data_IF_754302029648
#
_entry.id   IF_754302029648
#
_cell.length_a   1.000
_cell.length_b   1.000
_cell.length_c   1.000
_cell.angle_alpha   90.00
_cell.angle_beta   90.00
_cell.angle_gamma   90.00
#
_symmetry.space_group_name_H-M   'P 1'
#
loop_
_entity.id
_entity.type
_entity.pdbx_description
1 polymer ?
#
# COMPACT_ATOMS: atom_id res chain seq x y z
N UNK A 1 -21.53 46.96 28.77
CA UNK A 1 -20.39 46.66 28.46
C UNK A 1 -20.07 45.41 28.58
N UNK A 2 -19.27 44.60 27.43
CA UNK A 2 -18.13 43.62 27.26
C UNK A 2 -19.08 42.17 27.50
N UNK A 3 -19.41 42.15 26.17
CA UNK A 3 -19.30 40.77 25.67
C UNK A 3 -18.11 39.79 25.84
N UNK A 4 -18.20 38.86 26.24
CA UNK A 4 -17.44 37.88 26.45
C UNK A 4 -17.31 36.42 25.65
N UNK A 5 -17.10 36.80 24.54
CA UNK A 5 -16.81 35.61 23.10
C UNK A 5 -15.81 35.08 24.25
N UNK A 6 -16.31 33.29 24.36
CA UNK A 6 -15.08 32.28 24.73
C UNK A 6 -14.39 32.04 23.25
N UNK A 7 -13.17 32.34 23.27
CA UNK A 7 -12.57 31.79 21.94
C UNK A 7 -12.70 29.92 21.72
N UNK A 8 -13.22 30.01 20.49
CA UNK A 8 -13.05 28.29 20.02
C UNK A 8 -11.92 27.84 20.10
N UNK A 9 -11.74 27.21 21.01
CA UNK A 9 -10.47 26.35 20.79
C UNK A 9 -10.13 25.86 19.51
N UNK A 10 -9.49 26.15 18.43
CA UNK A 10 -9.22 25.52 17.31
C UNK A 10 -8.87 24.63 17.76
N UNK A 11 -9.15 22.87 17.52
CA UNK A 11 -8.99 21.66 17.68
C UNK A 11 -8.38 21.37 16.58
N UNK A 12 -6.85 21.90 15.92
CA UNK A 12 -6.55 21.05 14.94
C UNK A 12 -7.06 19.61 14.43
N UNK A 13 -7.43 19.85 13.70
CA UNK A 13 -7.94 18.47 12.49
C UNK A 13 -6.42 18.46 11.94
N UNK A 14 -5.44 17.58 12.26
CA UNK A 14 -4.04 17.10 11.59
C UNK A 14 -4.95 17.00 10.60
N UNK A 15 -4.25 17.15 9.09
CA UNK A 15 -4.15 16.85 8.15
C UNK A 15 -3.57 15.23 8.06
N UNK A 16 -4.52 14.53 8.49
CA UNK A 16 -4.14 12.31 8.62
C UNK A 16 -3.78 12.15 7.42
N UNK A 17 -2.87 12.64 6.84
CA UNK A 17 -1.76 12.00 5.64
C UNK A 17 -1.49 10.84 5.79
N UNK A 18 -2.66 10.52 5.33
CA UNK A 18 -2.30 8.28 5.51
C UNK A 18 -1.00 8.45 4.33
N UNK A 19 0.03 8.61 4.86
CA UNK A 19 1.07 8.62 4.07
C UNK A 19 1.26 6.97 4.46
N UNK A 20 0.63 6.18 4.11
CA UNK A 20 1.02 4.61 3.84
C UNK A 20 2.38 4.72 3.18
N UNK A 21 3.24 4.57 3.76
CA UNK A 21 4.97 4.12 3.59
C UNK A 21 4.61 2.51 3.21
N UNK A 22 3.67 2.57 2.24
CA UNK A 22 4.02 0.91 1.61
C UNK A 22 5.18 1.15 0.63
N UNK A 23 6.37 1.04 1.12
CA UNK A 23 7.52 0.99 -0.01
C UNK A 23 7.31 0.17 -1.24
N UNK A 24 6.30 0.39 -2.04
CA UNK A 24 6.52 0.27 -3.12
C UNK A 24 7.43 0.86 -3.85
N UNK A 25 8.63 0.16 -4.12
CA UNK A 25 9.68 0.75 -5.19
C UNK A 25 9.22 1.25 -6.44
N UNK A 26 8.45 2.60 -5.95
CA UNK A 26 8.48 3.33 -7.03
C UNK A 26 9.08 4.39 -7.19
N UNK A 27 10.34 3.78 -7.67
CA UNK A 27 10.71 5.45 -8.37
C UNK A 27 10.27 6.46 -9.35
N UNK A 28 9.87 7.23 -8.47
CA UNK A 28 9.06 8.16 -9.12
C UNK A 28 9.84 9.70 -8.85
N UNK A 29 11.56 10.04 -9.12
CA UNK A 29 12.34 10.95 -9.22
C UNK A 29 11.68 11.43 -10.88
N UNK A 30 11.41 12.89 -10.68
CA UNK A 30 11.16 13.27 -12.21
C UNK A 30 12.12 14.04 -12.92
N UNK A 31 12.41 13.00 -14.06
CA UNK A 31 13.39 13.13 -14.89
C UNK A 31 12.72 12.76 -16.46
N UNK A 32 13.08 13.20 -17.47
CA UNK A 32 12.52 13.39 -18.65
C UNK A 32 13.62 12.19 -19.06
N UNK A 33 13.66 10.95 -18.82
CA UNK A 33 14.45 10.07 -19.41
C UNK A 33 14.10 9.20 -19.81
N UNK A 34 13.86 8.88 -21.33
CA UNK A 34 13.20 7.94 -21.85
C UNK A 34 11.77 7.10 -21.72
N UNK A 35 10.73 7.44 -22.31
CA UNK A 35 9.93 5.88 -22.83
C UNK A 35 10.42 4.81 -22.49
N UNK A 36 11.16 4.42 -21.41
CA UNK A 36 10.50 3.07 -21.09
C UNK A 36 9.64 2.45 -21.43
N UNK A 37 9.14 1.72 -22.49
CA UNK A 37 8.68 1.09 -22.86
C UNK A 37 8.07 0.53 -21.12
N UNK A 38 6.67 1.05 -20.27
CA UNK A 38 6.02 0.53 -19.25
C UNK A 38 5.35 -0.57 -19.78
N UNK A 39 5.81 -1.82 -19.87
CA UNK A 39 5.61 -3.17 -20.26
C UNK A 39 4.03 -3.27 -19.47
N UNK A 40 2.74 -3.10 -20.88
CA UNK A 40 1.69 -2.93 -19.91
C UNK A 40 1.24 -4.27 -18.74
N UNK A 41 1.30 -3.32 -17.41
CA UNK A 41 0.88 -4.28 -16.94
C UNK A 41 -0.42 -6.19 -17.18
N UNK A 42 0.00 -6.45 -17.34
CA UNK A 42 -0.60 -7.92 -17.59
C UNK A 42 -0.94 -8.24 -16.51
N UNK A 43 -2.60 -8.37 -16.69
CA UNK A 43 -3.59 -8.92 -15.59
C UNK A 43 -3.69 -10.51 -15.76
N UNK A 44 -3.80 -11.24 -14.90
CA UNK A 44 -4.00 -12.85 -14.99
C UNK A 44 -4.89 -13.50 -13.65
N UNK A 45 -5.79 -13.98 -14.39
CA UNK A 45 -6.45 -15.24 -13.07
C UNK A 45 -5.42 -15.50 -12.41
N UNK A 46 -5.37 -15.37 -10.89
CA UNK A 46 -5.07 -15.87 -9.75
C UNK A 46 -5.36 -17.11 -9.10
N UNK A 47 -4.36 -17.74 -9.04
CA UNK A 47 -4.65 -19.26 -8.34
C UNK A 47 -4.57 -19.61 -7.05
N UNK A 48 -4.95 -20.03 -6.21
CA UNK A 48 -4.51 -20.29 -4.81
C UNK A 48 -3.47 -21.06 -4.35
N UNK A 49 -2.73 -21.62 -5.47
CA UNK A 49 -1.49 -22.58 -5.51
C UNK A 49 -0.65 -21.63 -6.15
N UNK A 50 -0.48 -20.07 -6.98
CA UNK A 50 0.10 -19.15 -7.27
C UNK A 50 0.14 -18.04 -5.88
N UNK A 51 -0.47 -18.06 -4.98
CA UNK A 51 -1.05 -16.98 -4.04
C UNK A 51 -0.03 -17.61 -2.77
N UNK A 52 -0.18 -19.44 -2.69
CA UNK A 52 0.57 -19.72 -1.78
C UNK A 52 2.30 -19.39 -2.20
N UNK A 53 2.22 -19.91 -3.00
CA UNK A 53 3.72 -20.47 -4.18
C UNK A 53 4.35 -18.09 -3.76
N UNK A 54 4.01 -17.57 -3.83
CA UNK A 54 4.50 -15.98 -3.59
C UNK A 54 4.47 -16.23 -2.06
N UNK A 55 3.83 -15.92 -1.67
CA UNK A 55 3.98 -15.91 0.11
C UNK A 55 5.14 -17.01 0.67
N UNK A 56 5.30 -17.91 0.44
CA UNK A 56 6.25 -19.06 0.47
C UNK A 56 7.58 -18.44 0.05
N UNK A 57 7.68 -17.75 -1.37
CA UNK A 57 8.70 -17.57 -1.42
C UNK A 57 9.22 -16.69 -0.84
N UNK A 58 8.52 -15.42 -0.28
CA UNK A 58 9.26 -14.17 0.48
C UNK A 58 9.99 -14.49 1.12
N UNK A 59 9.87 -15.69 2.05
CA UNK A 59 11.18 -16.31 3.30
C UNK A 59 12.36 -16.50 2.73
N UNK A 60 12.45 -17.17 1.20
CA UNK A 60 13.74 -17.12 0.41
C UNK A 60 14.40 -16.14 0.33
N UNK A 61 13.45 -15.05 -0.35
CA UNK A 61 14.15 -13.92 -0.70
C UNK A 61 14.74 -12.64 -0.11
N UNK A 62 14.18 -12.73 1.35
CA UNK A 62 14.41 -12.19 2.16
C UNK A 62 15.90 -12.01 2.51
N UNK A 63 16.65 -13.34 2.58
CA UNK A 63 18.52 -12.93 2.72
C UNK A 63 19.17 -12.52 1.29
N UNK A 64 18.69 -12.54 0.57
CA UNK A 64 18.71 -11.47 -1.04
C UNK A 64 18.44 -10.07 -0.56
N UNK A 65 17.33 -9.49 -0.02
CA UNK A 65 17.09 -7.93 0.03
C UNK A 65 18.45 -6.99 -0.06
N UNK A 66 19.35 -6.96 0.52
CA UNK A 66 20.27 -6.15 0.30
C UNK A 66 21.28 -6.51 -1.56
N UNK A 67 21.11 -7.60 -1.95
CA UNK A 67 21.90 -7.74 -3.05
C UNK A 67 20.83 -7.15 -3.99
N UNK A 68 18.88 -7.65 -3.39
CA UNK A 68 18.38 -6.85 -5.00
C UNK A 68 18.36 -5.25 -4.78
N UNK A 69 18.32 -4.67 -3.44
CA UNK A 69 18.73 -3.15 -3.36
C UNK A 69 19.41 -2.64 -3.94
N UNK A 70 21.07 -3.07 -4.02
CA UNK A 70 22.36 -3.35 -4.69
C UNK A 70 22.41 -3.31 -6.23
N UNK A 71 21.61 -4.43 -6.92
CA UNK A 71 21.33 -4.19 -8.14
C UNK A 71 20.75 -3.43 -8.99
N UNK A 72 19.33 -2.86 -8.02
CA UNK A 72 18.23 -2.06 -8.52
C UNK A 72 17.53 -2.60 -9.73
N UNK A 73 17.44 -1.97 -10.97
CA UNK A 73 16.66 -2.19 -11.75
C UNK A 73 16.86 -3.15 -12.74
N UNK A 74 18.31 -3.78 -12.64
CA UNK A 74 19.21 -4.30 -13.75
C UNK A 74 20.11 -5.43 -12.56
N UNK A 75 19.75 -6.57 -11.91
CA UNK A 75 20.63 -7.38 -11.26
C UNK A 75 21.35 -7.99 -12.31
N UNK A 76 22.46 -8.20 -11.14
CA UNK A 76 23.51 -8.89 -12.37
C UNK A 76 23.19 -10.58 -12.55
N UNK A 77 24.09 -11.23 -13.48
CA UNK A 77 23.22 -12.94 -13.97
C UNK A 77 23.32 -13.89 -12.96
N UNK A 78 24.07 -13.86 -12.12
CA UNK A 78 23.91 -14.50 -10.58
C UNK A 78 23.18 -14.54 -10.13
N UNK A 79 22.61 -12.89 -9.62
CA UNK A 79 21.52 -12.73 -8.64
C UNK A 79 19.93 -13.51 -9.84
N UNK A 80 20.15 -13.05 -10.40
CA UNK A 80 19.00 -13.49 -11.49
C UNK A 80 19.31 -14.90 -11.55
N UNK A 81 19.87 -15.79 -11.19
CA UNK A 81 19.75 -17.07 -11.63
C UNK A 81 19.46 -17.74 -10.10
N UNK A 82 19.94 -16.75 -9.16
CA UNK A 82 19.40 -17.11 -7.49
C UNK A 82 17.92 -16.88 -7.87
N UNK A 83 17.72 -15.77 -7.82
CA UNK A 83 15.92 -15.64 -7.96
C UNK A 83 15.01 -16.92 -8.35
N UNK A 84 15.77 -16.71 -10.52
CA UNK A 84 15.17 -18.22 -10.83
C UNK A 84 15.01 -19.23 -10.32
N UNK A 85 16.12 -19.57 -9.33
CA UNK A 85 15.99 -21.07 -8.47
C UNK A 85 15.07 -20.47 -7.48
N UNK A 86 14.88 -19.70 -6.66
CA UNK A 86 13.87 -19.40 -6.02
C UNK A 86 12.11 -19.45 -6.40
N UNK A 87 12.06 -19.09 -7.42
CA UNK A 87 10.84 -19.02 -8.08
C UNK A 87 10.57 -20.63 -8.18
N UNK A 88 11.11 -21.04 -8.84
CA UNK A 88 10.96 -22.62 -9.34
C UNK A 88 10.80 -23.03 -8.05
N UNK A 89 11.55 -23.17 -7.09
CA UNK A 89 11.37 -24.17 -5.62
C UNK A 89 9.87 -23.65 -5.58
N UNK A 90 9.11 -22.87 -5.95
CA UNK A 90 7.86 -22.36 -5.00
C UNK A 90 7.09 -22.46 -6.16
N UNK A 91 7.17 -23.04 -7.83
CA UNK A 91 6.27 -23.62 -8.23
C UNK A 91 6.05 -22.44 -9.55
N UNK A 92 6.81 -21.42 -9.50
CA UNK A 92 6.52 -20.97 -10.64
C UNK A 92 7.31 -21.07 -11.77
N UNK A 93 7.31 -20.74 -12.92
CA UNK A 93 8.02 -20.94 -14.51
C UNK A 93 9.57 -20.26 -14.02
N UNK A 94 9.75 -18.86 -13.49
CA UNK A 94 10.61 -18.36 -13.72
C UNK A 94 10.46 -16.96 -12.53
N UNK A 95 11.24 -16.35 -12.48
CA UNK A 95 11.14 -15.10 -10.93
C UNK A 95 10.49 -13.99 -11.78
N UNK A 96 10.42 -13.92 -13.37
CA UNK A 96 9.20 -13.11 -13.76
C UNK A 96 8.20 -13.44 -13.82
N UNK A 97 7.42 -14.84 -14.05
CA UNK A 97 6.24 -15.29 -13.67
C UNK A 97 5.99 -14.62 -12.14
N UNK A 98 6.83 -15.14 -11.33
CA UNK A 98 6.71 -14.81 -9.79
C UNK A 98 6.18 -13.54 -9.65
N UNK A 99 6.52 -12.46 -10.47
CA UNK A 99 6.51 -10.95 -10.55
C UNK A 99 4.93 -10.73 -10.46
N UNK A 100 5.08 -11.25 -11.91
CA UNK A 100 3.53 -11.17 -12.72
C UNK A 100 2.40 -11.16 -11.36
N UNK A 101 2.70 -12.39 -10.90
CA UNK A 101 1.65 -13.11 -10.46
C UNK A 101 1.79 -11.84 -8.59
N UNK A 102 3.06 -11.19 -8.56
CA UNK A 102 2.84 -10.44 -7.34
C UNK A 102 2.37 -9.03 -7.79
N UNK A 103 2.36 -8.74 -9.17
CA UNK A 103 1.97 -7.50 -9.52
C UNK A 103 0.28 -7.66 -10.03
N UNK A 104 -0.36 -9.04 -9.85
CA UNK A 104 -1.74 -9.26 -9.81
C UNK A 104 -2.82 -9.35 -8.57
N UNK A 105 -1.33 -9.62 -7.45
CA UNK A 105 -2.20 -9.87 -6.05
C UNK A 105 -2.09 -8.47 -5.47
N UNK A 106 -0.93 -7.49 -5.74
CA UNK A 106 -1.19 -5.78 -5.77
C UNK A 106 -2.11 -5.01 -6.09
N UNK A 107 -2.95 -5.42 -7.10
CA UNK A 107 -3.72 -4.55 -7.64
C UNK A 107 -5.13 -5.00 -6.85
N UNK A 108 -5.17 -6.16 -6.63
CA UNK A 108 -6.42 -6.63 -5.66
C UNK A 108 -6.35 -6.15 -4.55
N UNK A 109 -4.94 -6.07 -4.08
CA UNK A 109 -4.44 -5.23 -2.09
C UNK A 109 -5.43 -4.02 -2.54
N UNK A 110 -4.70 -3.33 -3.06
CA UNK A 110 -4.97 -1.92 -3.47
C UNK A 110 -6.51 -1.80 -3.64
N UNK A 111 -7.26 -2.38 -4.04
CA UNK A 111 -8.66 -2.37 -3.94
C UNK A 111 -9.31 -2.95 -2.37
N UNK A 112 -8.42 -3.85 -1.76
CA UNK A 112 -9.28 -4.32 -0.46
C UNK A 112 -8.79 -3.19 0.66
N UNK A 113 -9.82 -3.51 1.18
CA UNK A 113 -9.74 -2.61 2.84
C UNK A 113 -9.11 -3.90 3.86
N UNK A 114 -8.20 -3.09 4.72
CA UNK A 114 -7.34 -4.30 5.41
C UNK A 114 -8.32 -4.47 6.71
N UNK A 115 -9.00 -4.09 7.45
CA UNK A 115 -10.00 -4.24 8.35
C UNK A 115 -11.35 -4.86 8.00
N UNK A 116 -11.95 -5.02 6.53
CA UNK A 116 -13.15 -5.34 6.29
C UNK A 116 -12.66 -6.56 5.42
N UNK A 117 -11.76 -6.40 4.82
CA UNK A 117 -11.21 -7.14 3.67
C UNK A 117 -12.80 -6.98 2.15
N UNK A 118 -13.32 -5.60 2.72
CA UNK A 118 -14.17 -5.42 1.13
C UNK A 118 -13.65 -4.23 0.53
N UNK A 119 -13.97 -5.23 -1.08
CA UNK A 119 -13.18 -4.38 -1.83
C UNK A 119 -14.14 -3.43 -2.90
N UNK A 120 -13.31 -2.31 -3.15
CA UNK A 120 -13.81 -1.47 -4.18
C UNK A 120 -12.72 -0.90 -5.17
N UNK A 121 -13.11 -0.79 -6.26
CA UNK A 121 -12.61 -1.23 -7.31
C UNK A 121 -11.74 0.57 -7.27
N UNK A 122 -10.50 0.39 -7.47
CA UNK A 122 -10.08 1.79 -7.53
C UNK A 122 -9.73 2.80 -8.38
N UNK A 123 -11.19 2.70 -9.66
CA UNK A 123 -11.38 3.43 -10.49
C UNK A 123 -12.78 4.03 -9.97
N UNK A 124 -13.45 3.45 -8.95
CA UNK A 124 -15.05 3.52 -8.52
C UNK A 124 -14.35 4.18 -7.07
N UNK A 125 -13.00 3.96 -6.79
CA UNK A 125 -12.69 4.68 -5.22
C UNK A 125 -12.71 6.18 -5.84
N UNK A 126 -11.57 6.34 -6.86
CA UNK A 126 -11.44 7.29 -7.84
C UNK A 126 -12.34 8.30 -7.83
N UNK A 127 -13.31 8.01 -8.35
CA UNK A 127 -14.60 8.47 -9.22
C UNK A 127 -15.24 8.81 -7.45
N UNK A 128 -15.29 8.21 -6.25
CA UNK A 128 -16.35 8.49 -5.29
C UNK A 128 -15.07 10.47 -4.65
N UNK A 129 -14.25 9.85 -4.68
CA UNK A 129 -13.08 10.81 -4.42
C UNK A 129 -13.44 12.02 -5.23
N UNK A 130 -13.31 11.92 -5.96
CA UNK A 130 -13.86 12.79 -7.48
C UNK A 130 -14.55 13.82 -6.83
N UNK A 131 -15.99 13.16 -6.29
CA UNK A 131 -17.43 13.92 -6.02
C UNK A 131 -16.90 14.33 -4.71
N UNK A 132 -16.61 14.01 -3.64
CA UNK A 132 -15.99 14.54 -2.17
C UNK A 132 -15.23 15.58 -2.65
N UNK A 133 -14.32 15.70 -3.48
CA UNK A 133 -13.32 16.58 -3.76
C UNK A 133 -14.44 17.93 -4.10
N UNK A 134 -15.07 17.74 -5.28
CA UNK A 134 -16.11 18.96 -6.34
C UNK A 134 -17.15 19.57 -4.85
N UNK A 135 -17.53 18.46 -4.02
CA UNK A 135 -18.25 19.02 -2.68
C UNK A 135 -17.65 19.61 -1.82
N UNK A 136 -16.52 19.67 -1.39
CA UNK A 136 -15.71 20.08 -0.55
C UNK A 136 -15.32 21.79 -0.46
N UNK A 137 -16.04 22.65 0.06
CA UNK A 137 -16.01 23.94 0.25
C UNK A 137 -14.71 24.26 0.74
N UNK A 138 -13.85 23.54 1.84
CA UNK A 138 -12.63 23.74 2.56
C UNK A 138 -11.31 23.94 1.04
N UNK A 139 -11.48 23.57 0.36
CA UNK A 139 -10.53 23.36 -0.75
C UNK A 139 -10.64 24.91 -1.80
N UNK A 140 -10.05 25.59 -1.82
CA UNK A 140 -9.39 26.72 -2.27
C UNK A 140 -9.65 26.20 -4.02
N UNK A 141 -10.82 27.58 -4.52
CA UNK A 141 -11.02 27.12 -5.99
C UNK A 141 -9.70 26.78 -6.79
N UNK A 142 -8.44 27.35 -7.05
CA UNK A 142 -7.61 27.29 -7.74
C UNK A 142 -6.90 25.86 -7.67
N UNK A 143 -6.58 25.39 -6.15
CA UNK A 143 -6.37 24.09 -5.76
C UNK A 143 -7.46 23.09 -6.27
N UNK A 144 -8.28 23.30 -5.45
CA UNK A 144 -9.47 22.50 -6.13
C UNK A 144 -9.49 21.59 -7.64
N UNK A 145 -9.26 22.70 -8.53
CA UNK A 145 -9.40 22.66 -10.11
C UNK A 145 -8.31 21.91 -10.36
N UNK A 146 -7.03 22.03 -9.99
CA UNK A 146 -5.88 21.29 -10.50
C UNK A 146 -6.10 19.61 -9.73
N UNK A 147 -6.42 19.40 -8.52
CA UNK A 147 -6.80 17.88 -7.73
C UNK A 147 -7.86 17.62 -8.75
N UNK A 148 -8.77 17.93 -9.34
CA UNK A 148 -10.03 17.71 -9.73
C UNK A 148 -9.57 17.36 -11.40
N UNK A 149 -8.47 18.13 -11.96
CA UNK A 149 -8.15 17.82 -12.72
C UNK A 149 -7.09 16.59 -13.14
N UNK A 150 -6.30 16.60 -12.33
CA UNK A 150 -5.17 15.58 -12.24
C UNK A 150 -6.05 14.20 -12.08
N UNK A 151 -6.79 14.20 -11.08
CA UNK A 151 -7.74 12.83 -10.79
C UNK A 151 -8.50 12.64 -11.78
N UNK A 152 -8.84 13.27 -12.97
CA UNK A 152 -9.65 12.75 -14.03
C UNK A 152 -8.68 12.61 -15.12
N UNK A 153 -7.36 12.80 -14.90
CA UNK A 153 -6.11 12.12 -16.28
C UNK A 153 -6.12 10.83 -15.40
N UNK A 154 -5.80 10.60 -14.15
CA UNK A 154 -5.76 9.26 -13.24
C UNK A 154 -6.63 8.07 -13.64
N UNK A 155 -8.05 8.75 -13.21
CA UNK A 155 -9.20 7.82 -13.76
C UNK A 155 -9.31 7.22 -15.21
N UNK A 156 -9.17 8.11 -16.15
CA UNK A 156 -9.24 8.04 -17.18
C UNK A 156 -8.00 6.89 -17.98
N UNK A 157 -6.74 7.16 -17.13
CA UNK A 157 -5.73 6.09 -17.71
C UNK A 157 -5.72 4.77 -16.77
N UNK A 158 -6.24 4.57 -15.20
CA UNK A 158 -6.83 3.65 -15.18
C UNK A 158 -7.34 2.78 -15.74
N UNK A 159 -6.78 1.43 -15.92
CA UNK A 159 -7.24 0.06 -16.00
C UNK A 159 -8.65 -0.64 -15.11
N UNK A 160 -9.31 -1.12 -15.07
CA UNK A 160 -10.70 -1.86 -14.14
C UNK A 160 -9.77 -2.74 -13.90
N UNK A 161 -10.46 -3.34 -12.82
CA UNK A 161 -9.91 -5.33 -12.72
C UNK A 161 -10.48 -5.89 -13.81
N UNK A 162 -9.68 -6.99 -14.38
CA UNK A 162 -10.46 -7.76 -15.37
C UNK A 162 -10.58 -9.15 -14.60
N UNK A 163 -10.12 -9.73 -13.54
CA UNK A 163 -10.34 -10.45 -12.77
C UNK A 163 -11.25 -10.66 -11.81
N UNK A 164 -12.34 -10.44 -11.48
CA UNK A 164 -13.21 -10.18 -10.29
C UNK A 164 -12.87 -11.38 -9.43
N UNK A 165 -12.73 -13.08 -9.65
CA UNK A 165 -12.55 -13.93 -9.04
C UNK A 165 -11.30 -13.78 -8.13
N UNK A 166 -10.45 -13.05 -8.78
CA UNK A 166 -9.04 -13.06 -8.26
C UNK A 166 -9.50 -12.28 -6.85
N UNK A 167 -10.35 -11.90 -6.60
CA UNK A 167 -10.72 -10.61 -5.21
C UNK A 167 -10.94 -11.91 -4.33
N UNK A 168 -12.06 -13.04 -4.50
CA UNK A 168 -11.97 -14.32 -3.31
C UNK A 168 -10.69 -15.01 -3.04
N UNK A 169 -9.88 -15.13 -4.36
CA UNK A 169 -8.52 -15.58 -3.94
C UNK A 169 -7.80 -14.48 -2.88
N UNK A 170 -7.46 -13.43 -3.31
CA UNK A 170 -6.41 -12.75 -2.62
C UNK A 170 -7.22 -12.62 -1.23
N UNK A 171 -8.26 -12.39 -1.24
CA UNK A 171 -8.76 -12.21 0.12
C UNK A 171 -8.56 -13.24 1.11
N UNK A 172 -8.57 -14.44 0.76
CA UNK A 172 -8.46 -15.78 1.32
C UNK A 172 -6.79 -15.56 1.67
N UNK A 173 -5.82 -15.16 1.66
CA UNK A 173 -4.85 -15.14 1.86
C UNK A 173 -4.34 -13.65 2.50
N UNK A 174 -5.26 -12.71 2.72
CA UNK A 174 -4.84 -11.09 2.94
C UNK A 174 -4.09 -11.27 4.47
N UNK A 175 -4.40 -12.03 5.14
CA UNK A 175 -3.89 -11.86 6.69
C UNK A 175 -2.48 -12.52 6.40
N UNK A 176 -1.81 -13.17 5.42
CA UNK A 176 -0.44 -13.83 5.44
C UNK A 176 0.07 -12.26 4.50
N UNK A 177 -0.21 -12.07 3.59
CA UNK A 177 -0.06 -11.10 2.64
C UNK A 177 0.32 -10.07 3.46
N UNK A 178 -0.34 -9.30 4.61
CA UNK A 178 -0.30 -8.31 5.27
C UNK A 178 1.18 -8.35 6.18
N UNK A 179 1.46 -9.74 6.81
CA UNK A 179 2.32 -10.01 7.53
C UNK A 179 3.50 -9.49 6.93
N UNK A 180 3.76 -9.76 5.32
CA UNK A 180 4.78 -9.83 4.76
C UNK A 180 5.44 -8.20 4.41
N UNK A 181 4.47 -7.51 4.63
CA UNK A 181 4.53 -5.82 4.54
C UNK A 181 4.99 -5.24 5.71
N UNK A 182 3.99 -5.50 6.74
CA UNK A 182 5.17 -5.12 7.93
C UNK A 182 6.71 -5.95 8.33
N UNK A 183 6.42 -6.99 7.77
CA UNK A 183 8.45 -7.47 8.17
C UNK A 183 9.21 -6.97 7.71
N UNK A 184 9.09 -6.42 6.17
CA UNK A 184 9.42 -5.86 5.41
C UNK A 184 10.23 -4.32 6.10
N UNK A 185 9.18 -3.46 7.16
CA UNK A 185 9.23 -2.57 7.60
C UNK A 185 10.31 -1.87 9.08
N UNK A 186 10.53 -3.14 9.20
CA UNK A 186 11.63 -3.05 10.79
C UNK A 186 10.41 -2.30 11.33
N UNK A 187 9.41 -2.03 11.93
CA UNK A 187 9.37 -1.57 13.35
C UNK A 187 8.25 -2.44 14.46
N UNK A 188 9.05 -2.00 15.43
CA UNK A 188 9.05 -2.25 16.39
C UNK A 188 7.79 -2.54 17.14
N UNK A 189 7.81 -3.60 17.91
CA UNK A 189 6.45 -3.96 18.93
C UNK A 189 5.95 -2.59 19.81
N UNK A 190 5.24 -2.55 20.21
CA UNK A 190 4.32 -1.15 20.99
C UNK A 190 4.91 -1.55 22.00
N UNK A 191 5.79 -1.22 22.51
CA UNK A 191 6.71 -0.76 23.79
C UNK A 191 5.52 -0.39 24.58
N UNK A 192 5.80 -1.30 25.70
CA UNK A 192 5.27 -0.44 26.76
C UNK A 192 3.51 0.06 26.90
N UNK A 193 2.62 -0.86 27.02
CA UNK A 193 1.44 -0.81 28.01
C UNK A 193 1.82 -0.26 29.52
N UNK A 194 2.02 0.99 29.54
CA UNK A 194 2.57 1.63 30.94
C UNK A 194 0.96 1.44 31.77
N UNK A 195 1.34 0.60 32.97
CA UNK A 195 -0.17 0.17 33.89
C UNK A 195 0.36 1.64 34.48
N UNK A 196 -1.57 1.39 34.68
CA UNK A 196 -2.25 3.08 34.90
C UNK A 196 -1.80 3.55 36.29
N UNK A 197 -1.50 4.75 36.24
CA UNK A 197 -1.45 5.49 37.22
C UNK A 197 -1.83 5.71 38.51
N UNK A 198 -1.25 4.29 39.80
CA UNK A 198 -2.52 4.89 40.74
C UNK A 198 -3.04 6.08 41.23
N UNK A 199 -4.20 6.00 42.16
CA UNK A 199 -4.90 7.27 42.51
C UNK A 199 -3.83 7.59 43.58
N UNK A 200 -3.69 8.96 43.94
CA UNK A 200 -3.02 9.36 45.22
C UNK A 200 -4.07 8.77 46.58
N UNK A 201 -3.60 8.22 47.10
CA UNK A 201 -4.50 7.77 48.43
C UNK A 201 -4.66 9.48 49.20
N UNK A 202 -5.58 9.56 50.15
CA UNK A 202 -5.58 10.84 50.96
C UNK A 202 -4.45 10.96 51.90
N UNK A 203 -4.26 11.79 52.83
CA UNK A 203 -2.83 11.71 53.65
C UNK A 203 -3.91 12.09 54.80
N UNK A 204 -3.26 10.85 55.45
CA UNK A 204 -3.66 10.55 56.92
C UNK A 204 -2.88 11.47 58.27
N UNK A 205 -3.49 12.05 59.19
CA UNK A 205 -3.83 13.28 59.91
C UNK A 205 -2.18 12.81 61.03
N UNK A 206 -1.14 13.23 61.29
CA UNK A 206 -0.89 14.10 62.16
C UNK A 206 -0.47 15.04 62.67
#
# INVERSE_FOLDING_TARGET
>A
MILQRRPFTALNRGLAILASAVVVLAAAWSSPLAAQDVEELKQIELTDKQVGGFIAAQKDLQPLSAKLLEGGDKPDDALKGELDNIAKKHGFADFNDMEIVGANISIVLDGLDPKTGDYTDPVEKMKLELENIKADASIPDDDKKLVIEDLNQEIAAAKPLQFQSNIDVVKKYQPDLEKLTVDSSGESQPEGSAPPAAEPQPADKK
#
